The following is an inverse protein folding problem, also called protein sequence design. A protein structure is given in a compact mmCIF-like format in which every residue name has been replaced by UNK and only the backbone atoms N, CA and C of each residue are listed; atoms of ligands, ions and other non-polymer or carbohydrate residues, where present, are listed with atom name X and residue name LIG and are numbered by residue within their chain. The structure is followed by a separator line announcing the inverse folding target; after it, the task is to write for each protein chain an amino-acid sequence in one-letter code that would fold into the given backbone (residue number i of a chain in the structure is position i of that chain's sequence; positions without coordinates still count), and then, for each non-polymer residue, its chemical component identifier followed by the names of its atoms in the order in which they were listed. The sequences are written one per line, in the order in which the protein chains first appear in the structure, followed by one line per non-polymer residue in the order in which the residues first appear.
data_IF_053290165312
#
_entry.id   IF_053290165312
#
_cell.length_a   1.000
_cell.length_b   1.000
_cell.length_c   1.000
_cell.angle_alpha   90.00
_cell.angle_beta   90.00
_cell.angle_gamma   90.00
#
_symmetry.space_group_name_H-M   'P 1'
#
loop_
_entity.id
_entity.type
_entity.pdbx_description
1 polymer ?
#
# COMPACT_ATOMS: atom_id res chain seq x y z
N UNK A 1 -20.33 -6.70 7.97
CA UNK A 1 -19.07 -6.77 8.86
C UNK A 1 -19.20 -6.17 10.63
N UNK A 2 -19.22 -7.20 11.14
CA UNK A 2 -19.50 -6.65 12.65
C UNK A 2 -18.61 -5.70 13.05
N UNK A 3 -18.87 -5.22 14.54
CA UNK A 3 -17.57 -4.43 15.30
C UNK A 3 -16.74 -5.28 15.87
N UNK A 4 -16.80 -6.58 16.23
CA UNK A 4 -16.29 -7.31 16.35
C UNK A 4 -14.62 -7.94 15.42
N UNK A 5 -15.20 -8.20 14.24
CA UNK A 5 -14.16 -8.23 13.20
C UNK A 5 -13.62 -7.44 12.69
N UNK A 6 -14.19 -5.64 12.95
CA UNK A 6 -12.88 -4.71 12.86
C UNK A 6 -12.17 -4.53 13.94
N UNK A 7 -12.45 -4.78 15.14
CA UNK A 7 -11.58 -5.41 16.51
C UNK A 7 -10.95 -6.23 16.10
N UNK A 8 -11.10 -7.26 15.52
CA UNK A 8 -10.39 -8.86 15.68
C UNK A 8 -8.78 -8.22 14.41
N UNK A 9 -9.18 -7.48 13.49
CA UNK A 9 -8.51 -7.06 12.13
C UNK A 9 -7.79 -6.17 12.68
N UNK A 10 -7.80 -5.08 13.56
CA UNK A 10 -7.12 -3.56 14.02
C UNK A 10 -6.13 -4.94 14.79
N UNK A 11 -6.39 -5.33 15.85
CA UNK A 11 -5.49 -5.97 16.45
C UNK A 11 -4.44 -7.14 15.83
N UNK A 12 -5.05 -7.63 14.93
CA UNK A 12 -4.33 -8.63 14.14
C UNK A 12 -2.95 -7.19 13.19
N UNK A 13 -3.73 -5.97 12.91
CA UNK A 13 -2.55 -5.10 12.17
C UNK A 13 -1.67 -4.68 13.06
N UNK A 14 -2.20 -4.39 14.55
CA UNK A 14 -1.43 -3.81 15.24
C UNK A 14 0.32 -4.24 15.74
N UNK A 15 -0.50 -6.44 15.79
CA UNK A 15 0.60 -7.38 16.39
C UNK A 15 1.44 -7.28 15.09
N UNK A 16 1.47 -7.07 13.91
CA UNK A 16 2.12 -6.99 12.72
C UNK A 16 2.85 -5.92 12.77
N UNK A 17 3.04 -4.89 13.44
CA UNK A 17 3.09 -4.02 12.88
C UNK A 17 2.71 -2.85 11.68
N UNK A 18 1.51 -3.02 11.43
CA UNK A 18 1.04 -2.75 10.54
C UNK A 18 0.20 -1.47 10.39
N UNK A 19 0.50 -0.43 9.72
CA UNK A 19 -1.03 0.82 9.79
C UNK A 19 -1.45 0.90 8.98
N UNK A 20 -2.83 1.16 8.84
CA UNK A 20 -3.66 1.12 7.78
C UNK A 20 -3.48 2.80 7.20
N UNK A 21 -3.28 3.08 5.42
CA UNK A 21 -3.52 4.28 5.36
C UNK A 21 -4.44 4.43 4.33
N UNK A 22 -5.31 5.64 4.37
CA UNK A 22 -6.47 5.99 3.34
C UNK A 22 -5.86 7.09 2.57
N UNK A 23 -5.73 6.35 1.16
CA UNK A 23 -5.79 7.11 0.00
C UNK A 23 -6.95 7.25 -1.10
N UNK A 24 -7.32 8.31 -1.29
CA UNK A 24 -8.54 8.42 -2.16
C UNK A 24 -7.75 8.62 -3.68
N UNK A 25 -7.92 8.04 -4.57
CA UNK A 25 -7.49 7.57 -6.07
C UNK A 25 -8.32 7.86 -6.88
N UNK A 26 -8.32 7.76 -8.19
CA UNK A 26 -9.18 7.61 -9.24
C UNK A 26 -9.45 6.39 -9.27
N UNK A 27 -10.39 6.15 -9.51
CA UNK A 27 -10.53 4.36 -10.06
C UNK A 27 -10.82 4.00 -11.15
N UNK A 28 -10.83 4.96 -12.52
CA UNK A 28 -10.24 4.21 -13.81
C UNK A 28 -9.21 4.23 -13.92
N UNK A 29 -8.00 5.73 -13.52
CA UNK A 29 -6.81 5.73 -13.42
C UNK A 29 -6.17 4.44 -12.84
N UNK A 30 -6.42 4.14 -11.96
CA UNK A 30 -5.91 3.14 -11.22
C UNK A 30 -5.80 1.72 -11.36
N UNK A 31 -6.71 1.44 -11.49
CA UNK A 31 -7.19 0.27 -13.14
C UNK A 31 -6.26 0.22 -13.74
N UNK A 32 -6.11 0.85 -15.03
CA UNK A 32 -5.51 1.06 -15.96
C UNK A 32 -4.08 1.15 -15.52
N UNK A 33 -3.80 1.95 -14.69
CA UNK A 33 -2.25 1.41 -14.00
C UNK A 33 -1.92 -0.11 -13.79
N UNK A 34 -2.45 -0.17 -12.79
CA UNK A 34 -2.55 -1.77 -12.42
C UNK A 34 -2.64 -2.58 -13.21
N UNK A 35 -3.11 -2.71 -14.31
CA UNK A 35 -2.99 -3.90 -15.35
C UNK A 35 -1.95 -3.09 -16.45
N UNK A 36 -1.50 -1.59 -16.30
CA UNK A 36 -0.23 -1.96 -17.07
C UNK A 36 0.92 -1.77 -16.27
N UNK A 37 1.08 -2.03 -15.64
CA UNK A 37 1.84 -2.65 -14.78
C UNK A 37 2.23 -4.26 -14.42
N UNK A 38 1.47 -4.97 -14.71
CA UNK A 38 1.19 -6.43 -14.58
C UNK A 38 0.78 -6.97 -13.23
N UNK A 39 -0.08 -5.61 -12.67
CA UNK A 39 -0.34 -5.84 -11.16
C UNK A 39 -1.84 -6.70 -11.15
N UNK A 40 -2.45 -6.62 -12.15
CA UNK A 40 -4.21 -6.64 -12.00
C UNK A 40 -4.38 -7.22 -13.67
N UNK A 41 -4.85 -8.44 -13.48
CA UNK A 41 -5.54 -8.47 -15.09
C UNK A 41 -6.83 -7.89 -15.86
N UNK A 42 -6.52 -8.09 -16.92
CA UNK A 42 -7.72 -6.82 -17.59
C UNK A 42 -9.36 -7.35 -17.30
N UNK A 43 -9.33 -8.62 -17.35
CA UNK A 43 -10.53 -9.21 -16.99
C UNK A 43 -11.18 -8.59 -15.99
N UNK A 44 -10.81 -8.21 -14.61
CA UNK A 44 -10.85 -8.05 -13.66
C UNK A 44 -10.80 -6.43 -13.09
N UNK A 45 -10.33 -5.44 -14.68
CA UNK A 45 -10.56 -4.40 -14.05
C UNK A 45 -11.89 -3.36 -14.05
N UNK A 46 -13.00 -4.24 -13.48
CA UNK A 46 -14.12 -3.37 -12.85
C UNK A 46 -14.50 -4.48 -11.29
N UNK A 47 -13.59 -5.28 -11.06
CA UNK A 47 -13.72 -5.88 -10.00
C UNK A 47 -13.12 -4.95 -8.49
N UNK A 48 -13.67 -4.40 -8.09
CA UNK A 48 -12.80 -3.67 -6.42
C UNK A 48 -12.84 -4.13 -5.78
N UNK A 49 -12.85 -5.05 -5.58
CA UNK A 49 -11.51 -6.40 -4.23
C UNK A 49 -10.58 -6.55 -5.24
N UNK A 50 -10.46 -7.08 -6.56
CA UNK A 50 -9.08 -6.89 -7.20
C UNK A 50 -8.41 -5.98 -7.51
N UNK A 51 -8.69 -4.75 -7.58
CA UNK A 51 -8.36 -3.45 -8.01
C UNK A 51 -7.62 -2.98 -6.05
N UNK A 52 -8.29 -3.19 -4.88
CA UNK A 52 -7.43 -3.09 -3.87
C UNK A 52 -6.61 -4.04 -3.69
N UNK A 53 -6.91 -5.36 -4.06
CA UNK A 53 -5.46 -6.54 -3.74
C UNK A 53 -4.18 -5.86 -4.12
N UNK A 54 -4.50 -5.41 -5.80
CA UNK A 54 -3.46 -5.28 -6.32
C UNK A 54 -3.06 -4.26 -6.32
N UNK A 55 -3.55 -2.85 -5.92
CA UNK A 55 -2.67 -1.95 -4.94
C UNK A 55 -2.22 -1.80 -3.82
N UNK A 56 -2.86 -2.98 -2.86
CA UNK A 56 -2.09 -3.25 -1.58
C UNK A 56 -0.24 -4.16 -1.82
N UNK A 57 -1.02 -4.78 -3.17
CA UNK A 57 0.36 -5.81 -3.98
C UNK A 57 1.41 -4.85 -4.22
N UNK A 58 1.06 -3.95 -4.73
CA UNK A 58 1.51 -3.04 -5.62
C UNK A 58 2.57 -1.64 -4.63
N UNK A 59 1.54 -1.76 -3.90
CA UNK A 59 2.13 -0.41 -2.71
C UNK A 59 3.44 -1.22 -2.04
N UNK A 60 3.17 -2.74 -1.48
CA UNK A 60 3.60 -3.48 -0.65
C UNK A 60 5.14 -3.65 -1.17
N UNK A 61 5.27 -3.75 -2.58
CA UNK A 61 6.43 -4.00 -3.35
C UNK A 61 7.38 -2.86 -3.74
N UNK A 62 6.78 -1.50 -3.53
CA UNK A 62 7.48 -0.12 -4.29
C UNK A 62 8.22 0.46 -2.82
N UNK A 63 7.36 -0.36 -1.69
CA UNK A 63 8.02 -0.41 -0.30
C UNK A 63 8.85 -0.86 0.27
N UNK A 64 9.50 -2.24 -0.03
CA UNK A 64 10.34 -2.77 -0.14
C UNK A 64 11.80 -2.42 0.71
N UNK A 65 11.90 -3.04 1.92
CA UNK A 65 13.49 -2.27 2.17
C UNK A 65 14.86 -2.00 1.00
N UNK A 66 14.55 -2.50 0.18
CA UNK A 66 15.72 -1.93 -0.76
C UNK A 66 15.71 -0.35 -1.41
N UNK A 67 13.96 -0.43 -1.50
CA UNK A 67 13.92 1.38 -1.89
C UNK A 67 13.95 2.01 -0.55
N UNK A 68 13.76 1.68 0.86
CA UNK A 68 13.89 2.33 2.14
C UNK A 68 15.27 2.52 2.52
N UNK A 69 16.48 1.53 2.32
CA UNK A 69 17.98 1.88 2.28
C UNK A 69 18.22 2.94 1.42
N UNK A 70 18.10 2.65 0.21
CA UNK A 70 18.43 3.94 -1.30
C UNK A 70 17.72 5.51 -0.66
N UNK A 71 16.43 5.37 0.14
CA UNK A 71 15.89 6.99 0.85
C UNK A 71 16.87 7.30 2.02
N UNK A 72 17.40 6.31 2.89
CA UNK A 72 18.19 6.15 4.11
C UNK A 72 19.81 6.88 3.84
N UNK A 73 20.39 6.57 2.71
CA UNK A 73 21.80 6.65 2.23
C UNK A 73 21.53 8.12 1.30
N UNK A 74 20.35 8.58 1.20
CA UNK A 74 20.35 10.02 0.88
C UNK A 74 21.01 10.95 1.63
N UNK A 75 21.56 12.14 2.17
CA UNK A 75 22.07 13.20 3.06
C UNK A 75 20.64 13.80 3.18
N UNK A 76 19.74 14.41 1.91
CA UNK A 76 18.41 15.00 2.61
C UNK A 76 17.66 14.56 3.50
N UNK A 77 17.71 12.87 3.24
CA UNK A 77 16.72 12.10 4.33
C UNK A 77 17.30 11.96 5.78
N UNK A 78 18.52 11.80 6.14
CA UNK A 78 19.10 11.67 7.34
C UNK A 78 19.04 13.42 7.96
N UNK A 79 18.72 14.19 7.60
CA UNK A 79 19.14 15.95 7.57
C UNK A 79 17.61 15.94 8.57
N UNK A 80 16.32 15.40 7.84
CA UNK A 80 14.90 15.40 8.65
C UNK A 80 14.85 14.67 9.70
N UNK A 81 15.49 13.75 9.71
CA UNK A 81 15.07 12.74 10.83
C UNK A 81 15.79 13.07 11.94
N UNK A 82 16.62 13.93 12.41
CA UNK A 82 17.46 13.95 13.23
C UNK A 82 16.89 15.31 14.20
N UNK A 83 15.60 15.89 13.21
CA UNK A 83 15.08 17.04 14.03
C UNK A 83 13.74 17.20 14.39
N UNK A 84 13.71 16.45 16.21
CA UNK A 84 12.99 16.57 16.94
C UNK A 84 13.59 16.32 18.31
#
# INVERSE_FOLDING_TARGET
MSAADRMRRYRERQRNGRRPLLIDVDEVAVAEFLIASGFLPPCKAEDRNAIRTAAESWIAAATLSQAFEAVRRTPRAAARLRGR
#
